data_IF_721683198233
#
_entry.id   IF_721683198233
#
_cell.length_a   1.000
_cell.length_b   1.000
_cell.length_c   1.000
_cell.angle_alpha   90.00
_cell.angle_beta   90.00
_cell.angle_gamma   90.00
#
_symmetry.space_group_name_H-M   'P 1'
#
loop_
_entity.id
_entity.type
_entity.pdbx_description
1 polymer ?
#
# COMPACT_ATOMS: atom_id res chain seq x y z
N UNK A 1 -4.97 -21.97 -8.31
CA UNK A 1 -4.19 -20.75 -9.11
C UNK A 1 -3.35 -19.94 -8.96
N UNK A 2 -2.07 -19.88 -9.66
CA UNK A 2 -0.70 -18.95 -9.16
C UNK A 2 -1.00 -17.93 -9.35
N UNK A 3 -1.74 -17.05 -8.52
CA UNK A 3 -1.54 -15.71 -9.36
C UNK A 3 -0.46 -14.78 -9.29
N UNK A 4 0.66 -15.36 -9.41
CA UNK A 4 2.38 -14.62 -9.34
C UNK A 4 2.29 -15.33 -11.16
N UNK A 5 1.25 -15.80 -11.49
CA UNK A 5 1.68 -15.92 -13.27
C UNK A 5 0.33 -15.80 -14.13
N UNK A 6 -0.58 -15.05 -13.53
CA UNK A 6 -1.94 -14.64 -13.46
C UNK A 6 -2.27 -13.06 -13.26
N UNK A 7 -2.68 -12.42 -14.37
CA UNK A 7 -3.20 -11.14 -13.94
C UNK A 7 -2.17 -9.84 -14.45
N UNK A 8 -2.21 -9.08 -13.22
CA UNK A 8 -0.83 -8.36 -13.06
C UNK A 8 0.71 -9.31 -12.57
N UNK A 9 0.15 -10.51 -12.09
CA UNK A 9 1.23 -11.02 -11.45
C UNK A 9 1.59 -10.55 -10.22
N UNK A 10 1.18 -9.54 -9.51
CA UNK A 10 1.22 -9.38 -8.04
C UNK A 10 0.88 -9.49 -7.55
N UNK A 11 0.89 -10.12 -5.80
CA UNK A 11 -0.05 -11.29 -5.13
C UNK A 11 -0.42 -10.33 -3.96
N UNK A 12 -0.73 -8.86 -4.58
CA UNK A 12 -1.63 -8.07 -3.48
C UNK A 12 -2.87 -8.61 -3.99
N UNK A 13 -4.43 -7.94 -3.40
CA UNK A 13 -5.47 -7.86 -2.51
C UNK A 13 -6.53 -7.73 -4.39
N UNK A 14 -6.14 -6.60 -5.00
CA UNK A 14 -6.40 -6.13 -6.56
C UNK A 14 -6.16 -7.58 -7.19
N UNK A 15 -4.89 -7.85 -7.59
CA UNK A 15 -4.55 -9.11 -8.59
C UNK A 15 -5.37 -10.24 -7.70
N UNK A 16 -5.56 -10.40 -6.47
CA UNK A 16 -6.43 -11.91 -6.02
C UNK A 16 -7.77 -11.78 -6.46
N UNK A 17 -8.45 -10.52 -6.28
CA UNK A 17 -9.94 -10.13 -6.69
C UNK A 17 -9.99 -10.47 -8.17
N UNK A 18 -8.75 -10.24 -9.21
CA UNK A 18 -9.18 -9.82 -10.67
C UNK A 18 -8.82 -11.57 -11.10
N UNK A 19 -8.28 -12.09 -10.39
CA UNK A 19 -8.25 -13.78 -10.73
C UNK A 19 -9.05 -14.44 -10.58
N UNK A 20 -9.16 -14.47 -8.93
CA UNK A 20 -10.25 -15.19 -8.49
C UNK A 20 -11.47 -15.50 -8.99
N UNK A 21 -11.67 -14.29 -9.56
CA UNK A 21 -13.31 -13.50 -9.67
C UNK A 21 -13.69 -14.01 -10.91
N UNK A 22 -12.66 -14.75 -11.53
CA UNK A 22 -12.88 -15.67 -13.05
C UNK A 22 -13.55 -16.56 -13.13
N UNK A 23 -13.16 -17.29 -11.94
CA UNK A 23 -13.61 -18.88 -11.33
C UNK A 23 -14.55 -18.34 -10.28
N UNK A 24 -14.59 -17.56 -9.37
CA UNK A 24 -16.13 -17.69 -8.21
C UNK A 24 -16.03 -16.18 -7.45
N UNK A 25 -16.50 -15.28 -8.14
CA UNK A 25 -17.07 -14.16 -7.51
C UNK A 25 -17.22 -13.90 -6.06
N UNK A 26 -17.78 -14.75 -5.26
CA UNK A 26 -18.03 -14.40 -4.33
C UNK A 26 -16.49 -14.87 -3.28
N UNK A 27 -16.50 -15.40 -3.71
CA UNK A 27 -14.55 -16.38 -3.14
C UNK A 27 -13.57 -15.34 -3.24
N UNK A 28 -13.62 -14.62 -4.40
CA UNK A 28 -12.74 -13.47 -4.81
C UNK A 28 -12.81 -12.14 -4.02
N UNK A 29 -13.84 -11.62 -3.64
CA UNK A 29 -13.94 -10.88 -2.56
C UNK A 29 -13.48 -10.87 -1.21
N UNK A 30 -13.91 -12.36 -0.65
CA UNK A 30 -13.58 -12.37 0.44
C UNK A 30 -12.20 -12.91 0.97
N UNK A 31 -11.44 -13.09 -0.22
CA UNK A 31 -10.16 -13.80 -0.58
C UNK A 31 -9.05 -11.95 -0.78
N UNK A 32 -9.86 -11.01 -1.32
CA UNK A 32 -9.06 -9.75 -1.63
C UNK A 32 -9.18 -9.23 -0.15
N UNK A 33 -10.34 -8.83 0.24
CA UNK A 33 -11.05 -8.58 1.54
C UNK A 33 -9.50 -9.45 2.65
N UNK A 34 -9.49 -10.62 2.75
CA UNK A 34 -8.55 -10.71 3.75
C UNK A 34 -6.82 -10.43 3.38
N UNK A 35 -6.96 -10.81 1.97
CA UNK A 35 -5.09 -10.60 1.47
C UNK A 35 -5.02 -8.59 2.26
N UNK A 36 -5.91 -7.80 2.03
CA UNK A 36 -5.93 -6.26 2.31
C UNK A 36 -5.20 -6.60 3.87
N UNK A 37 -6.47 -7.22 4.68
CA UNK A 37 -6.47 -7.31 5.73
C UNK A 37 -5.29 -7.68 6.46
N UNK A 38 -5.14 -8.47 5.96
CA UNK A 38 -3.60 -9.51 6.92
C UNK A 38 -2.67 -8.51 6.32
N UNK A 39 -2.42 -7.50 5.12
CA UNK A 39 -1.37 -6.41 4.55
C UNK A 39 -1.38 -5.51 4.98
N UNK A 40 -2.25 -4.82 5.77
CA UNK A 40 -2.74 -3.69 6.37
C UNK A 40 -2.33 -4.52 8.02
N UNK A 41 -2.99 -4.82 8.61
CA UNK A 41 -3.20 -5.88 10.42
C UNK A 41 -0.63 -5.90 10.60
N UNK A 42 -0.54 -6.42 9.78
CA UNK A 42 0.72 -7.29 9.80
C UNK A 42 2.01 -5.69 9.81
N UNK A 43 1.69 -4.54 9.30
CA UNK A 43 2.17 -3.39 10.03
C UNK A 43 1.26 -3.04 10.98
N UNK A 44 0.13 -2.69 10.85
CA UNK A 44 -0.48 -1.94 12.35
C UNK A 44 -0.15 -1.76 13.48
N UNK A 45 -1.05 -3.65 13.61
CA UNK A 45 -0.59 -4.05 15.16
C UNK A 45 1.07 -3.94 15.81
N UNK A 46 1.91 -4.66 14.82
CA UNK A 46 3.15 -4.40 16.02
C UNK A 46 3.80 -3.13 16.12
N UNK A 47 3.04 -1.91 15.36
CA UNK A 47 3.34 -0.73 15.51
C UNK A 47 2.71 0.19 16.57
N UNK A 48 1.21 -0.59 16.54
CA UNK A 48 0.64 0.12 18.04
C UNK A 48 0.64 -0.95 19.25
N UNK A 49 1.04 -2.24 19.01
CA UNK A 49 2.02 -2.60 20.18
C UNK A 49 2.90 -2.08 20.76
N UNK A 50 4.18 -2.07 19.74
CA UNK A 50 5.43 -0.99 20.34
C UNK A 50 4.66 0.20 20.93
N UNK A 51 3.27 1.26 20.60
CA UNK A 51 3.30 2.24 20.79
C UNK A 51 2.88 2.59 22.31
N UNK A 52 1.15 1.64 22.11
CA UNK A 52 1.25 0.76 23.93
C UNK A 52 2.36 0.92 24.89
N UNK A 53 3.47 -0.08 24.53
CA UNK A 53 4.48 -0.21 25.52
C UNK A 53 5.49 1.30 25.65
N UNK A 54 5.21 2.12 24.78
CA UNK A 54 6.20 3.20 25.07
C UNK A 54 7.20 3.62 24.45
N UNK A 55 7.49 2.82 23.75
CA UNK A 55 7.90 3.01 22.75
C UNK A 55 8.53 4.25 21.71
N UNK A 56 9.55 5.04 21.80
CA UNK A 56 9.51 6.49 20.97
C UNK A 56 8.95 6.20 19.46
N UNK A 57 9.03 7.56 18.53
CA UNK A 57 8.80 7.55 17.02
C UNK A 57 9.68 6.90 16.29
N UNK A 58 11.09 7.22 16.78
CA UNK A 58 12.08 7.11 15.91
C UNK A 58 11.85 5.38 16.11
N UNK A 59 11.67 4.76 16.83
CA UNK A 59 11.36 2.93 16.58
C UNK A 59 9.85 2.51 15.97
N UNK A 60 8.87 3.41 15.83
CA UNK A 60 7.79 3.16 15.65
C UNK A 60 7.42 3.05 13.99
N UNK A 61 8.79 4.49 13.83
CA UNK A 61 8.56 4.91 12.16
C UNK A 61 9.38 3.46 11.57
N UNK A 62 11.07 3.26 12.33
CA UNK A 62 11.74 2.09 11.94
C UNK A 62 11.02 0.83 11.94
N UNK A 63 10.30 0.68 12.22
CA UNK A 63 9.15 -0.99 12.30
C UNK A 63 8.34 -0.98 11.11
N UNK A 64 7.91 0.86 11.00
CA UNK A 64 6.75 0.86 9.68
C UNK A 64 7.85 0.74 8.35
N UNK A 65 8.48 1.70 8.37
CA UNK A 65 9.88 1.35 6.97
C UNK A 65 10.06 -0.39 7.04
N UNK A 66 10.69 -0.76 7.98
CA UNK A 66 10.70 -2.33 7.44
C UNK A 66 9.59 -3.27 7.13
N UNK A 67 8.62 -2.73 7.51
CA UNK A 67 7.44 -3.88 7.61
C UNK A 67 6.95 -3.40 6.11
N UNK A 68 7.03 -2.53 5.21
CA UNK A 68 6.57 -1.87 3.76
C UNK A 68 7.98 -2.42 3.14
N UNK A 69 8.85 -2.56 3.31
CA UNK A 69 10.77 -3.12 2.80
C UNK A 69 9.97 -4.77 2.81
N UNK A 70 10.05 -5.58 4.00
CA UNK A 70 9.22 -6.85 4.21
C UNK A 70 8.26 -7.52 3.04
N UNK A 71 7.40 -6.46 3.10
CA UNK A 71 6.38 -6.78 2.15
C UNK A 71 6.48 -6.54 0.45
N UNK A 72 7.67 -5.94 0.53
CA UNK A 72 7.73 -5.25 -1.34
C UNK A 72 8.73 -6.22 -1.76
N UNK A 73 9.53 -6.80 -0.80
CA UNK A 73 11.02 -7.54 -1.19
C UNK A 73 11.26 -9.13 -0.30
N UNK A 74 10.14 -9.41 -0.34
CA UNK A 74 9.79 -10.65 0.36
C UNK A 74 11.16 -11.71 0.52
N UNK A 75 11.98 -11.90 1.30
CA UNK A 75 12.95 -12.98 1.56
C UNK A 75 12.12 -13.94 1.33
N UNK A 76 11.29 -14.46 2.07
CA UNK A 76 10.52 -16.15 1.43
C UNK A 76 9.74 -16.02 -0.22
N UNK A 77 9.84 -15.26 -1.05
CA UNK A 77 9.62 -15.31 -1.95
C UNK A 77 10.53 -14.48 -3.33
N UNK A 78 11.70 -14.88 -2.92
CA UNK A 78 12.94 -14.47 -3.81
C UNK A 78 13.12 -12.87 -3.95
N UNK A 79 12.58 -12.45 -3.08
CA UNK A 79 12.45 -10.48 -2.94
C UNK A 79 11.72 -10.27 -3.93
N UNK A 80 11.07 -11.42 -4.53
CA UNK A 80 9.17 -10.60 -5.23
C UNK A 80 8.00 -10.36 -4.16
N UNK A 81 8.27 -9.41 -3.62
CA UNK A 81 7.02 -9.31 -2.84
C UNK A 81 5.77 -8.56 -3.76
N UNK A 82 5.00 -8.15 -2.85
CA UNK A 82 3.78 -6.95 -3.34
C UNK A 82 4.25 -5.35 -3.31
N UNK A 83 3.15 -4.13 -4.00
CA UNK A 83 3.53 -3.07 -4.16
C UNK A 83 3.44 -1.97 -2.58
N UNK A 84 3.04 -3.17 -1.81
CA UNK A 84 3.29 -1.60 -0.08
C UNK A 84 2.23 -1.11 -0.07
N UNK A 85 0.96 -0.71 -1.07
CA UNK A 85 0.31 0.31 -0.36
C UNK A 85 -0.82 -0.01 0.36
N UNK A 86 -1.60 -1.41 0.97
CA UNK A 86 -1.94 -1.62 2.13
C UNK A 86 -1.42 -1.83 3.27
N UNK A 87 0.02 -2.32 2.82
CA UNK A 87 1.20 -2.61 4.71
C UNK A 87 0.98 -0.72 4.73
N UNK A 88 1.98 0.05 3.39
CA UNK A 88 1.67 1.54 4.31
C UNK A 88 0.71 1.92 4.46
N UNK A 89 -0.90 1.74 4.22
CA UNK A 89 -1.97 2.41 5.05
C UNK A 89 -2.06 2.04 6.70
N UNK A 90 -1.51 0.39 6.41
CA UNK A 90 -1.50 0.29 8.15
C UNK A 90 -0.63 0.93 8.93
N UNK A 91 0.58 0.94 8.85
CA UNK A 91 1.63 2.15 9.17
C UNK A 91 1.08 3.35 8.87
N UNK A 92 0.34 4.06 8.33
CA UNK A 92 -0.10 5.40 7.90
C UNK A 92 -1.35 5.41 9.32
N UNK A 93 -1.82 4.81 9.22
CA UNK A 93 -3.21 4.58 9.88
C UNK A 93 -2.80 4.61 11.62
N UNK A 94 -1.45 4.31 12.24
CA UNK A 94 -1.36 4.88 13.54
C UNK A 94 -0.14 5.68 14.05
N UNK A 95 0.27 5.91 12.32
CA UNK A 95 1.40 7.32 12.91
C UNK A 95 1.14 8.32 12.00
N UNK A 96 0.24 8.66 11.10
CA UNK A 96 -0.02 9.45 10.46
C UNK A 96 -1.77 9.45 9.83
N UNK A 97 -2.74 9.26 10.76
CA UNK A 97 -4.30 8.58 10.42
C UNK A 97 -5.36 10.16 9.79
N UNK A 98 -4.59 11.00 9.77
CA UNK A 98 -5.04 12.10 8.93
C UNK A 98 -5.20 12.24 7.20
N UNK A 99 -3.89 11.82 7.12
CA UNK A 99 -2.96 12.39 5.68
C UNK A 99 -3.13 11.04 5.34
N UNK A 100 -3.34 9.74 5.67
CA UNK A 100 -3.86 8.59 5.46
C UNK A 100 -5.70 8.65 4.90
N UNK A 101 -5.76 9.54 5.91
CA UNK A 101 -7.61 9.59 5.12
C UNK A 101 -7.88 11.16 3.92
N UNK A 102 -6.91 11.67 3.54
CA UNK A 102 -6.97 12.25 2.13
C UNK A 102 -6.14 11.24 1.59
N UNK A 103 -5.02 10.73 1.76
CA UNK A 103 -4.77 9.95 0.90
C UNK A 103 -5.81 8.76 0.30
N UNK A 104 -6.35 8.43 1.07
CA UNK A 104 -7.61 7.09 0.69
C UNK A 104 -8.93 7.84 -0.23
N UNK A 105 -9.19 8.98 0.73
CA UNK A 105 -10.19 9.92 -0.51
C UNK A 105 -10.01 10.26 -1.57
N UNK A 106 -8.98 10.56 -2.15
CA UNK A 106 -7.86 10.66 -3.77
C UNK A 106 -8.05 9.38 -4.12
N UNK A 107 -7.59 8.37 -3.22
CA UNK A 107 -7.43 6.56 -3.89
C UNK A 107 -9.19 6.32 -4.47
N UNK A 108 -10.11 7.07 -3.53
CA UNK A 108 -11.16 6.49 -3.74
C UNK A 108 -11.54 7.10 -4.76
N UNK A 109 -11.83 8.49 -5.19
CA UNK A 109 -12.17 9.27 -6.51
C UNK A 109 -11.53 8.86 -7.42
N UNK A 110 -10.43 8.72 -7.96
CA UNK A 110 -9.41 8.02 -9.32
C UNK A 110 -10.25 6.73 -8.90
N UNK A 111 -10.09 5.58 -8.01
CA UNK A 111 -10.17 4.71 -8.36
C UNK A 111 -11.93 4.22 -9.07
N UNK A 112 -12.73 5.20 -8.64
CA UNK A 112 -14.15 5.32 -8.92
C UNK A 112 -14.30 5.59 -10.57
N UNK A 113 -13.68 6.76 -10.44
CA UNK A 113 -13.87 7.80 -12.17
C UNK A 113 -13.09 6.71 -12.76
N UNK A 114 -12.06 6.48 -12.68
CA UNK A 114 -10.57 5.95 -14.10
C UNK A 114 -10.90 4.23 -13.53
N UNK A 115 -11.46 3.79 -13.10
CA UNK A 115 -11.88 1.91 -12.74
C UNK A 115 -10.00 1.65 -12.60
N UNK A 116 -8.92 2.46 -12.43
CA UNK A 116 -7.22 2.14 -12.70
C UNK A 116 -7.03 1.86 -11.04
N UNK A 117 -6.75 0.49 -10.83
CA UNK A 117 -5.92 0.81 -9.24
C UNK A 117 -4.76 1.26 -9.12
N UNK A 118 -3.68 1.21 -10.05
CA UNK A 118 -2.67 1.19 -9.97
C UNK A 118 -2.67 3.06 -10.38
N UNK A 119 -2.95 3.52 -10.61
CA UNK A 119 -3.52 5.50 -11.26
C UNK A 119 -4.04 5.52 -9.65
N UNK A 120 -5.32 5.02 -9.33
CA UNK A 120 -6.04 5.65 -7.78
C UNK A 120 -4.56 5.37 -6.27
N UNK A 121 -4.04 3.85 -6.43
CA UNK A 121 -2.82 3.99 -5.72
C UNK A 121 -1.83 4.88 -5.68
N UNK A 122 -1.54 5.55 -6.95
CA UNK A 122 -0.44 6.55 -6.76
C UNK A 122 -0.55 7.70 -6.82
N UNK A 123 -2.33 8.34 -6.92
CA UNK A 123 -2.90 9.77 -6.80
C UNK A 123 -3.21 9.65 -5.11
N UNK A 124 -3.09 8.36 -4.34
CA UNK A 124 -3.55 8.25 -3.23
C UNK A 124 -2.35 8.32 -2.51
N UNK A 125 -1.17 7.97 -3.02
CA UNK A 125 0.63 8.02 -2.63
C UNK A 125 0.68 9.74 -2.42
N UNK A 126 0.50 10.10 -3.90
CA UNK A 126 0.55 11.93 -3.79
C UNK A 126 -0.39 12.45 -2.93
N UNK A 127 -1.78 12.60 -2.77
CA UNK A 127 -2.06 13.28 -2.05
C UNK A 127 -1.63 13.17 -0.41
N UNK A 128 -1.57 11.67 0.32
CA UNK A 128 -1.22 11.78 1.47
C UNK A 128 0.44 12.34 1.64
N UNK A 129 1.10 12.00 0.31
CA UNK A 129 2.51 12.41 0.10
C UNK A 129 2.55 14.25 0.98
N UNK A 130 1.63 15.15 0.01
CA UNK A 130 1.39 16.45 0.47
C UNK A 130 0.96 16.58 1.70
N UNK A 131 -0.16 16.21 2.23
CA UNK A 131 -0.73 16.48 3.61
C UNK A 131 0.08 16.10 4.61
N UNK A 132 1.16 15.24 4.57
CA UNK A 132 2.03 14.79 5.28
C UNK A 132 2.92 15.72 5.36
N UNK A 133 3.04 16.72 3.95
CA UNK A 133 4.70 17.82 4.44
C UNK A 133 3.70 19.28 4.54
N UNK A 134 2.19 19.48 4.56
CA UNK A 134 1.26 20.40 4.96
C UNK A 134 1.42 20.28 6.32
N UNK A 135 0.75 19.30 6.90
CA UNK A 135 -0.28 18.91 7.97
C UNK A 135 0.50 19.00 8.99
N UNK A 136 1.72 17.69 9.00
CA UNK A 136 2.27 17.84 9.73
C UNK A 136 4.06 18.05 9.21
N UNK A 137 3.94 19.69 8.95
CA UNK A 137 5.50 20.17 9.13
C UNK A 137 6.68 20.06 9.92
N UNK A 138 6.49 19.38 10.99
CA UNK A 138 6.91 19.21 11.81
C UNK A 138 6.77 18.23 12.79
N UNK A 139 7.69 16.93 11.97
CA UNK A 139 7.29 15.93 12.89
C UNK A 139 7.73 15.40 14.42
N UNK A 140 7.31 14.03 14.76
CA UNK A 140 7.93 14.19 16.40
C UNK A 140 8.85 13.90 16.29
N UNK A 141 10.09 13.45 15.25
CA UNK A 141 11.46 12.51 14.43
C UNK A 141 12.15 13.58 14.01
N UNK A 142 11.41 14.84 13.89
CA UNK A 142 12.54 15.93 13.35
C UNK A 142 12.97 15.58 11.94
N UNK A 143 12.07 14.98 10.70
CA UNK A 143 12.31 14.26 9.43
C UNK A 143 11.19 13.86 8.88
N UNK A 144 10.79 13.71 7.58
CA UNK A 144 10.04 13.26 6.83
C UNK A 144 11.05 11.92 5.98
N UNK A 145 11.84 11.84 6.21
CA UNK A 145 12.79 10.53 5.78
C UNK A 145 12.18 9.32 5.85
N UNK A 146 10.70 8.60 6.45
CA UNK A 146 10.50 7.82 6.79
C UNK A 146 9.26 7.34 5.47
N UNK A 147 8.81 8.75 5.88
CA UNK A 147 7.36 9.11 4.97
C UNK A 147 7.61 9.00 3.45
N UNK A 148 9.03 9.78 3.08
CA UNK A 148 9.84 9.64 1.82
C UNK A 148 10.23 8.24 1.85
N UNK A 149 10.61 7.67 2.00
CA UNK A 149 11.30 6.12 2.20
C UNK A 149 9.89 5.05 1.54
N UNK A 150 9.14 4.69 2.37
CA UNK A 150 7.98 4.53 2.05
C UNK A 150 6.99 4.94 0.56
N UNK A 151 7.07 5.75 0.35
CA UNK A 151 6.37 6.22 -0.44
C UNK A 151 7.30 6.21 -1.70
N UNK A 152 8.83 6.35 -2.10
CA UNK A 152 9.25 5.96 -3.06
C UNK A 152 9.45 4.35 -3.38
N UNK A 153 9.61 3.53 -2.34
CA UNK A 153 9.07 2.27 -2.40
C UNK A 153 7.75 1.61 -3.20
N UNK A 154 6.91 2.47 -2.89
CA UNK A 154 5.92 2.13 -3.24
C UNK A 154 5.83 2.62 -5.02
N UNK A 155 6.13 3.58 -5.08
CA UNK A 155 6.37 4.18 -6.42
C UNK A 155 7.43 3.22 -7.40
N UNK A 156 8.28 2.51 -6.88
CA UNK A 156 9.08 2.12 -7.48
C UNK A 156 8.58 0.94 -7.96
N UNK A 157 7.72 -0.02 -6.97
CA UNK A 157 6.74 -0.70 -7.13
C UNK A 157 5.89 -1.08 -8.07
N UNK A 158 5.35 0.13 -8.55
CA UNK A 158 4.60 1.04 -9.57
C UNK A 158 5.21 0.85 -10.69
N UNK A 159 6.42 1.06 -11.27
CA UNK A 159 7.43 1.46 -12.09
C UNK A 159 6.33 0.66 -13.49
N UNK A 160 6.59 -0.94 -13.26
CA UNK A 160 5.77 -1.45 -14.49
C UNK A 160 3.97 -1.23 -14.79
N UNK A 161 3.93 -0.49 -13.77
CA UNK A 161 2.21 -0.28 -13.91
C UNK A 161 2.72 1.51 -15.04
N UNK A 162 3.14 2.17 -13.93
CA UNK A 162 3.49 3.52 -14.84
C UNK A 162 4.14 3.46 -16.09
N UNK A 163 4.57 2.19 -16.67
CA UNK A 163 5.02 2.15 -17.91
C UNK A 163 3.69 2.18 -18.88
N UNK A 164 2.89 0.77 -18.04
CA UNK A 164 1.39 0.17 -19.10
C UNK A 164 0.75 1.49 -18.90
N UNK A 165 0.68 2.25 -17.96
CA UNK A 165 -0.16 3.71 -17.95
C UNK A 165 0.19 4.44 -19.52
N UNK A 166 1.65 4.64 -19.39
CA UNK A 166 1.69 5.92 -20.53
C UNK A 166 1.18 4.87 -22.11
N UNK A 167 1.66 3.73 -21.99
CA UNK A 167 1.22 2.81 -23.36
C UNK A 167 -0.53 2.62 -23.34
N UNK A 168 -1.34 2.92 -22.47
CA UNK A 168 -2.51 2.50 -22.29
C UNK A 168 -3.10 1.15 -22.22
N UNK A 169 -2.26 0.14 -21.71
CA UNK A 169 -2.08 -0.59 -21.37
C UNK A 169 -2.55 -1.85 -20.19
N UNK A 170 -2.92 -0.19 -19.15
CA UNK A 170 -2.94 -0.66 -17.41
C UNK A 170 -4.74 -1.23 -17.64
N UNK A 171 -4.43 -2.35 -16.95
CA UNK A 171 -6.15 -2.89 -16.68
C UNK A 171 -6.95 -2.31 -15.86
N UNK A 172 -8.24 -1.99 -16.34
CA UNK A 172 -9.34 -1.70 -15.55
C UNK A 172 -9.59 -2.66 -14.00
N UNK A 173 -10.17 -2.43 -13.00
CA UNK A 173 -10.62 -3.19 -12.16
C UNK A 173 -12.33 -3.02 -12.63
N UNK A 174 -12.52 -4.36 -13.22
CA UNK A 174 -14.31 -4.76 -13.16
C UNK A 174 -14.93 -4.86 -12.21
#
# INVERSE_FOLDING_TARGET
VDIKQAGSKSIGATNVLRVVKQANPKLAKKLAVATFACDFLKAALPILALKFAGFDDNMLWSVGVLAVFGHCFSAYLGLEGGKGVATAAGVMAVLLPLELAIGLTAWFIVGKVFKISSLASLAGVLAFLIAAFTIHYDMSINTHAPVLVICFVIIYKHIPNIKRLFHKEECKVV
#
